data_IF_827674535354
#
_entry.id   IF_827674535354
#
_cell.length_a   1.000
_cell.length_b   1.000
_cell.length_c   1.000
_cell.angle_alpha   90.00
_cell.angle_beta   90.00
_cell.angle_gamma   90.00
#
_symmetry.space_group_name_H-M   'P 1'
#
loop_
_entity.id
_entity.type
_entity.pdbx_description
1 polymer ?
#
# COMPACT_ATOMS: atom_id res chain seq x y z
N UNK A 1 -31.70 -30.33 -48.34
CA UNK A 1 -30.21 -30.71 -48.94
C UNK A 1 -29.23 -30.75 -47.73
N UNK A 2 -28.65 -31.51 -47.31
CA UNK A 2 -27.94 -31.30 -46.28
C UNK A 2 -26.57 -32.76 -46.73
N UNK A 3 -25.76 -32.40 -47.04
CA UNK A 3 -24.86 -33.48 -47.36
C UNK A 3 -24.40 -34.11 -45.99
N UNK A 4 -24.30 -35.71 -45.79
CA UNK A 4 -23.41 -36.36 -44.81
C UNK A 4 -22.18 -36.27 -44.89
N UNK A 5 -21.58 -36.32 -43.69
CA UNK A 5 -19.78 -35.64 -43.87
C UNK A 5 -19.06 -36.95 -44.38
N UNK A 6 -18.78 -36.87 -45.61
CA UNK A 6 -17.95 -37.44 -46.11
C UNK A 6 -16.15 -36.95 -45.95
N UNK A 7 -15.45 -37.83 -44.98
CA UNK A 7 -14.11 -37.19 -45.13
C UNK A 7 -13.39 -37.78 -46.75
N UNK A 8 -13.33 -36.57 -47.16
CA UNK A 8 -12.73 -36.99 -48.28
C UNK A 8 -11.61 -37.31 -47.94
N UNK A 9 -10.63 -38.13 -48.27
CA UNK A 9 -9.32 -38.78 -48.38
C UNK A 9 -8.77 -37.76 -49.29
N UNK A 10 -7.68 -37.07 -48.84
CA UNK A 10 -6.70 -35.68 -50.28
C UNK A 10 -6.45 -36.90 -51.56
N UNK A 11 -6.51 -35.96 -52.42
CA UNK A 11 -6.75 -36.63 -53.93
C UNK A 11 -8.04 -37.35 -55.00
N UNK A 12 -8.79 -37.53 -54.69
CA UNK A 12 -10.39 -37.79 -55.82
C UNK A 12 -10.54 -36.81 -56.64
N UNK A 13 -9.82 -36.51 -57.78
CA UNK A 13 -10.90 -35.80 -59.06
C UNK A 13 -12.19 -35.65 -59.05
N UNK A 14 -12.90 -34.68 -59.64
CA UNK A 14 -13.91 -34.70 -59.20
C UNK A 14 -15.01 -35.41 -60.62
N UNK A 15 -14.71 -36.06 -61.32
CA UNK A 15 -15.49 -37.09 -62.39
C UNK A 15 -16.21 -38.31 -61.97
N UNK A 16 -16.14 -38.48 -61.01
CA UNK A 16 -17.18 -39.95 -60.28
C UNK A 16 -17.76 -40.01 -59.29
N UNK A 17 -18.70 -38.91 -59.79
CA UNK A 17 -20.47 -39.12 -58.66
C UNK A 17 -20.98 -39.73 -59.54
N UNK A 18 -21.12 -40.96 -59.33
CA UNK A 18 -22.61 -41.61 -59.79
C UNK A 18 -23.63 -41.68 -58.87
N UNK A 19 -24.94 -41.55 -59.70
CA UNK A 19 -26.31 -41.32 -59.22
C UNK A 19 -26.51 -42.25 -58.15
N UNK A 20 -26.28 -43.30 -57.98
CA UNK A 20 -26.49 -44.46 -57.35
C UNK A 20 -25.88 -43.67 -55.69
N UNK A 21 -25.34 -42.80 -55.27
CA UNK A 21 -24.78 -42.44 -54.29
C UNK A 21 -25.33 -41.60 -53.46
N UNK A 22 -26.89 -40.80 -53.96
CA UNK A 22 -27.57 -40.33 -53.98
C UNK A 22 -28.90 -40.99 -53.46
N UNK A 23 -28.68 -41.42 -52.34
CA UNK A 23 -29.98 -42.40 -51.33
C UNK A 23 -30.86 -40.95 -51.35
N UNK A 24 -31.72 -41.25 -51.45
CA UNK A 24 -33.26 -40.06 -51.14
C UNK A 24 -33.08 -40.30 -48.87
N UNK A 25 -33.28 -39.11 -48.57
CA UNK A 25 -33.30 -39.72 -46.51
C UNK A 25 -34.64 -40.10 -46.88
N UNK A 26 -34.77 -41.03 -45.91
CA UNK A 26 -36.53 -41.61 -45.54
C UNK A 26 -37.15 -40.48 -45.13
N UNK A 27 -38.69 -39.97 -45.27
CA UNK A 27 -39.05 -38.85 -45.20
C UNK A 27 -40.09 -39.45 -44.17
N UNK A 28 -39.73 -40.55 -43.23
CA UNK A 28 -39.94 -41.19 -41.69
C UNK A 28 -39.28 -41.10 -40.65
N UNK A 29 -37.68 -40.32 -40.82
CA UNK A 29 -37.70 -40.29 -39.11
C UNK A 29 -37.67 -38.87 -39.06
N UNK A 30 -38.81 -39.15 -38.27
CA UNK A 30 -39.26 -37.82 -36.86
C UNK A 30 -38.26 -37.75 -36.42
N UNK A 31 -37.14 -36.31 -37.23
CA UNK A 31 -36.06 -35.72 -36.36
C UNK A 31 -36.55 -35.62 -34.84
N UNK A 32 -36.40 -36.01 -34.00
CA UNK A 32 -36.60 -35.82 -32.56
C UNK A 32 -36.33 -34.74 -32.40
N UNK A 33 -37.17 -33.89 -32.20
CA UNK A 33 -37.15 -32.65 -31.81
C UNK A 33 -36.19 -32.48 -30.64
N UNK A 34 -35.20 -32.07 -30.73
CA UNK A 34 -34.71 -31.84 -29.07
C UNK A 34 -35.03 -31.07 -28.44
N UNK A 35 -35.66 -31.12 -27.84
CA UNK A 35 -36.57 -30.20 -26.92
C UNK A 35 -35.36 -29.81 -26.08
N UNK A 36 -34.77 -27.90 -26.83
CA UNK A 36 -33.41 -27.11 -26.34
C UNK A 36 -34.23 -26.87 -24.95
N UNK A 37 -34.30 -27.07 -23.80
CA UNK A 37 -34.83 -26.89 -22.70
C UNK A 37 -34.47 -25.55 -22.49
N UNK A 38 -35.02 -24.49 -22.56
CA UNK A 38 -34.84 -23.18 -22.88
C UNK A 38 -33.60 -22.81 -20.93
N UNK A 39 -32.51 -22.94 -21.21
CA UNK A 39 -31.74 -22.45 -20.06
C UNK A 39 -31.38 -20.90 -20.34
N UNK A 40 -31.09 -19.74 -19.34
CA UNK A 40 -30.38 -18.65 -19.23
C UNK A 40 -28.94 -19.03 -19.44
N UNK A 41 -28.75 -18.00 -20.15
CA UNK A 41 -27.03 -17.91 -20.46
C UNK A 41 -26.29 -17.93 -19.09
N UNK A 42 -26.78 -16.69 -17.85
CA UNK A 42 -26.45 -16.93 -16.56
C UNK A 42 -26.14 -18.08 -16.20
N UNK A 43 -27.02 -19.60 -15.99
CA UNK A 43 -27.59 -20.61 -15.26
C UNK A 43 -26.38 -21.69 -15.84
N UNK A 44 -26.51 -21.57 -16.94
CA UNK A 44 -25.25 -22.36 -17.66
C UNK A 44 -24.58 -21.81 -17.66
N UNK A 45 -23.81 -20.80 -17.31
CA UNK A 45 -22.04 -20.55 -17.14
C UNK A 45 -22.27 -20.80 -15.30
N UNK A 46 -23.08 -20.32 -14.69
CA UNK A 46 -22.66 -20.92 -13.14
C UNK A 46 -22.63 -21.96 -12.99
N UNK A 47 -23.68 -22.79 -13.94
CA UNK A 47 -23.08 -25.04 -13.88
C UNK A 47 -21.76 -25.02 -14.46
N UNK A 48 -21.39 -24.41 -15.43
CA UNK A 48 -20.19 -24.86 -15.58
C UNK A 48 -19.26 -24.22 -14.80
N UNK A 49 -19.33 -23.13 -14.21
CA UNK A 49 -18.46 -22.38 -12.93
C UNK A 49 -18.14 -23.49 -12.18
N UNK A 50 -19.24 -23.58 -10.85
CA UNK A 50 -19.17 -24.77 -9.86
C UNK A 50 -18.31 -25.68 -10.58
N UNK A 51 -18.48 -26.24 -11.72
CA UNK A 51 -17.90 -27.61 -12.15
C UNK A 51 -16.33 -27.08 -11.96
N UNK A 52 -15.98 -25.83 -12.06
CA UNK A 52 -14.20 -25.39 -12.57
C UNK A 52 -13.73 -25.44 -11.21
N UNK A 53 -12.66 -26.25 -10.38
CA UNK A 53 -12.38 -26.34 -8.94
C UNK A 53 -11.51 -24.94 -9.15
N UNK A 54 -10.56 -23.87 -10.07
CA UNK A 54 -9.62 -22.89 -9.78
C UNK A 54 -10.70 -21.97 -9.97
N UNK A 55 -11.67 -22.00 -10.97
CA UNK A 55 -12.51 -20.74 -10.58
C UNK A 55 -13.04 -20.62 -9.10
N UNK A 56 -13.67 -21.75 -8.90
CA UNK A 56 -13.97 -21.75 -7.09
C UNK A 56 -13.17 -21.43 -6.15
N UNK A 57 -11.26 -21.94 -6.46
CA UNK A 57 -10.69 -21.37 -5.44
C UNK A 57 -10.27 -20.02 -5.65
N UNK A 58 -10.55 -19.17 -6.46
CA UNK A 58 -10.23 -18.21 -7.30
C UNK A 58 -10.99 -16.96 -6.53
N UNK A 59 -12.68 -17.66 -6.76
CA UNK A 59 -13.47 -16.49 -6.29
C UNK A 59 -13.74 -16.51 -5.16
N UNK A 60 -13.22 -17.52 -4.04
CA UNK A 60 -13.51 -17.74 -2.65
C UNK A 60 -12.40 -16.71 -2.27
N UNK A 61 -10.82 -16.91 -2.42
CA UNK A 61 -9.58 -15.60 -2.40
C UNK A 61 -10.21 -14.20 -3.02
N UNK A 62 -10.69 -13.97 -3.68
CA UNK A 62 -11.48 -12.69 -3.93
C UNK A 62 -12.76 -12.28 -2.94
N UNK A 63 -13.18 -13.26 -2.86
CA UNK A 63 -14.56 -13.08 -1.75
C UNK A 63 -13.54 -12.98 -0.30
N UNK A 64 -13.14 -13.74 0.05
CA UNK A 64 -11.99 -13.26 0.95
C UNK A 64 -10.98 -11.83 1.40
N UNK A 65 -10.36 -11.43 0.11
CA UNK A 65 -10.00 -9.96 0.17
C UNK A 65 -11.36 -8.97 0.09
N UNK A 66 -12.38 -9.10 -0.74
CA UNK A 66 -13.51 -8.25 -0.40
C UNK A 66 -14.19 -8.24 0.30
N UNK A 67 -14.33 -9.01 1.71
CA UNK A 67 -14.86 -9.29 2.89
C UNK A 67 -13.65 -8.23 3.89
N UNK A 68 -12.36 -8.60 3.65
CA UNK A 68 -11.33 -8.03 4.42
C UNK A 68 -11.84 -6.43 4.59
N UNK A 69 -11.21 -6.24 3.24
CA UNK A 69 -12.06 -4.26 2.84
C UNK A 69 -12.86 -4.17 3.11
N UNK A 70 -14.26 -4.67 3.31
CA UNK A 70 -15.42 -4.32 3.88
C UNK A 70 -15.31 -4.31 5.50
N UNK A 71 -14.95 -5.16 5.98
CA UNK A 71 -15.17 -5.55 7.24
C UNK A 71 -13.94 -4.17 8.03
N UNK A 72 -12.86 -3.98 7.65
CA UNK A 72 -12.00 -3.39 8.24
C UNK A 72 -12.54 -1.75 7.80
N UNK A 73 -12.85 -1.63 6.74
CA UNK A 73 -13.82 -0.08 7.19
C UNK A 73 -14.78 0.06 7.99
N UNK A 74 -16.19 -0.92 8.42
CA UNK A 74 -16.86 -1.06 9.33
C UNK A 74 -16.30 -0.99 10.77
N UNK A 75 -15.03 -2.23 11.23
CA UNK A 75 -14.92 -2.34 12.56
C UNK A 75 -12.91 -1.87 12.91
N UNK A 76 -12.26 -1.39 11.95
CA UNK A 76 -11.36 -0.47 11.89
C UNK A 76 -11.26 0.93 13.16
N UNK A 77 -10.99 0.84 14.63
CA UNK A 77 -10.62 1.97 15.32
C UNK A 77 -9.57 3.04 14.89
N UNK A 78 -8.64 2.25 14.28
CA UNK A 78 -7.21 2.59 14.15
C UNK A 78 -7.46 3.71 12.51
N UNK A 79 -8.71 4.13 11.55
CA UNK A 79 -9.36 5.05 10.51
C UNK A 79 -9.36 6.41 11.69
N UNK A 80 -9.22 5.96 12.68
CA UNK A 80 -9.65 7.67 13.73
C UNK A 80 -8.74 7.95 14.13
N UNK A 81 -7.29 7.34 13.90
CA UNK A 81 -5.71 7.58 14.46
C UNK A 81 -5.36 8.10 13.25
N UNK A 82 -5.82 7.80 11.71
CA UNK A 82 -5.12 8.74 11.07
C UNK A 82 -5.81 10.22 10.93
N UNK A 83 -6.17 10.53 11.94
CA UNK A 83 -6.43 11.81 12.51
C UNK A 83 -5.84 12.62 13.78
N UNK A 84 -4.96 11.29 13.92
CA UNK A 84 -3.60 12.04 14.95
C UNK A 84 -3.31 13.20 13.99
N UNK A 85 -3.24 14.34 14.25
CA UNK A 85 -2.36 15.44 13.75
C UNK A 85 -0.89 15.07 13.63
N UNK A 86 -0.27 14.58 12.77
CA UNK A 86 1.20 14.53 12.90
C UNK A 86 1.44 15.40 12.96
N UNK A 87 1.28 16.59 14.00
CA UNK A 87 1.91 17.90 14.40
C UNK A 87 2.85 17.82 14.92
N UNK A 88 3.78 18.75 15.33
CA UNK A 88 5.33 18.81 15.81
C UNK A 88 5.15 18.07 17.10
N UNK A 89 4.41 17.53 18.14
CA UNK A 89 4.49 17.18 19.65
C UNK A 89 4.94 15.39 19.20
N UNK A 90 6.07 15.18 18.10
CA UNK A 90 6.75 14.12 18.97
C UNK A 90 6.48 12.79 18.71
N UNK A 91 5.12 12.80 18.69
CA UNK A 91 4.89 11.33 18.46
C UNK A 91 5.47 10.11 17.72
N UNK A 92 6.22 9.32 17.71
CA UNK A 92 6.62 8.48 16.24
C UNK A 92 6.02 6.87 16.31
N UNK A 93 5.05 6.96 16.06
CA UNK A 93 4.60 5.39 15.75
C UNK A 93 4.96 4.78 14.34
N UNK A 94 6.28 5.42 14.08
CA UNK A 94 6.71 5.16 12.34
C UNK A 94 7.28 3.78 12.37
N UNK A 95 7.17 3.20 11.56
CA UNK A 95 7.67 1.58 10.73
C UNK A 95 8.02 0.88 12.27
N UNK A 96 6.79 0.57 12.76
CA UNK A 96 6.29 -0.37 13.72
C UNK A 96 6.37 -1.49 12.63
N UNK A 97 7.04 -2.71 13.70
CA UNK A 97 6.84 -3.89 13.27
C UNK A 97 5.58 -4.86 13.61
N UNK A 98 4.90 -5.51 12.41
CA UNK A 98 4.11 -6.73 12.92
C UNK A 98 3.29 -6.69 14.09
N UNK A 99 2.89 -6.99 14.74
CA UNK A 99 2.30 -7.47 16.17
C UNK A 99 1.07 -7.82 16.54
N UNK A 100 0.57 -8.91 16.50
CA UNK A 100 -0.98 -9.67 16.99
C UNK A 100 -1.32 -9.10 18.18
N UNK A 101 0.22 -9.40 19.65
CA UNK A 101 -0.24 -9.81 21.14
C UNK A 101 0.84 -9.13 21.71
N UNK A 102 0.44 -8.58 22.52
CA UNK A 102 1.62 -7.63 23.38
C UNK A 102 2.43 -9.05 24.16
N UNK A 103 2.19 -9.77 24.64
CA UNK A 103 3.02 -11.27 25.23
C UNK A 103 3.39 -12.48 24.37
N UNK A 104 3.54 -12.15 22.68
CA UNK A 104 3.94 -12.92 22.38
C UNK A 104 5.62 -12.94 21.87
N UNK A 105 6.38 -13.61 22.22
CA UNK A 105 8.12 -13.44 22.09
C UNK A 105 8.86 -14.98 21.17
N UNK A 106 7.69 -15.19 20.11
CA UNK A 106 8.19 -16.40 19.45
C UNK A 106 8.75 -16.25 18.17
N UNK A 107 8.93 -14.72 17.57
CA UNK A 107 10.16 -14.06 17.07
C UNK A 107 9.00 -14.30 15.08
N UNK A 108 7.89 -14.64 15.71
CA UNK A 108 6.94 -13.98 14.11
C UNK A 108 5.78 -13.27 14.31
N UNK A 109 5.66 -12.27 14.02
CA UNK A 109 4.40 -10.96 14.59
C UNK A 109 4.25 -10.70 15.63
N UNK A 110 5.66 -10.56 16.22
CA UNK A 110 6.20 -10.08 18.22
C UNK A 110 6.05 -8.74 18.09
N UNK A 111 6.24 -7.89 16.82
CA UNK A 111 6.95 -6.46 16.80
C UNK A 111 8.23 -6.67 17.33
N UNK A 112 9.19 -8.07 17.32
CA UNK A 112 10.13 -7.65 17.61
C UNK A 112 11.33 -8.24 15.69
N UNK A 113 12.67 -7.39 16.00
CA UNK A 113 13.73 -7.66 14.92
C UNK A 113 15.06 -8.03 15.78
N UNK A 114 15.71 -8.79 14.46
CA UNK A 114 17.52 -8.44 15.33
C UNK A 114 18.10 -7.31 14.18
N UNK A 115 18.65 -7.14 14.69
CA UNK A 115 19.71 -5.67 14.26
C UNK A 115 21.28 -6.23 15.15
N UNK A 116 22.14 -5.70 14.19
CA UNK A 116 23.42 -5.09 14.44
C UNK A 116 23.47 -4.03 15.26
N UNK A 117 23.88 -3.73 16.18
CA UNK A 117 24.64 -2.31 17.12
C UNK A 117 25.45 -2.19 17.22
N UNK A 118 26.31 -1.04 17.40
CA UNK A 118 27.48 -0.79 17.76
C UNK A 118 27.77 -0.65 19.23
N UNK A 119 28.44 -0.44 19.93
CA UNK A 119 28.53 -0.40 21.36
C UNK A 119 27.78 0.98 22.28
N UNK A 120 28.00 2.01 21.53
CA UNK A 120 27.44 2.97 22.15
C UNK A 120 26.12 3.00 21.88
N UNK A 121 25.27 2.28 20.99
CA UNK A 121 23.98 2.22 20.95
C UNK A 121 23.55 1.02 21.78
N UNK A 122 24.31 -0.31 21.75
CA UNK A 122 23.86 -0.95 22.74
C UNK A 122 23.76 -0.49 24.27
N UNK A 123 24.80 0.14 24.64
CA UNK A 123 24.76 0.65 25.95
C UNK A 123 23.35 1.50 26.27
N UNK A 124 23.36 2.46 25.37
CA UNK A 124 22.22 3.40 25.09
C UNK A 124 20.78 2.29 25.46
N UNK A 125 20.55 1.29 24.98
CA UNK A 125 19.19 0.60 24.76
C UNK A 125 19.68 -0.60 26.16
N UNK A 126 20.56 -0.63 26.74
CA UNK A 126 20.72 -1.48 27.95
C UNK A 126 20.22 -0.77 28.96
N UNK A 127 20.81 0.65 29.08
CA UNK A 127 20.20 1.77 30.51
C UNK A 127 19.16 2.70 29.79
N UNK A 128 18.19 1.95 29.04
CA UNK A 128 17.05 2.60 28.75
C UNK A 128 15.87 2.58 29.72
N UNK A 129 15.39 3.95 29.89
CA UNK A 129 14.51 3.84 31.44
C UNK A 129 13.34 4.20 31.04
N UNK A 130 12.40 3.46 29.94
CA UNK A 130 11.28 3.65 29.80
C UNK A 130 10.83 2.21 30.66
N UNK A 131 9.52 2.02 30.63
CA UNK A 131 8.70 0.79 31.36
C UNK A 131 8.74 -0.33 30.39
N UNK A 132 9.41 -0.32 29.09
CA UNK A 132 9.45 -1.36 27.80
C UNK A 132 10.65 -1.20 27.61
N UNK A 133 11.96 -2.20 27.91
CA UNK A 133 12.93 -2.75 27.69
C UNK A 133 13.14 -2.89 26.01
N UNK A 134 14.14 -1.80 25.23
CA UNK A 134 14.32 -1.84 23.77
C UNK A 134 14.44 -3.08 23.43
N UNK A 135 15.79 -4.07 24.26
CA UNK A 135 16.42 -5.34 24.40
C UNK A 135 15.94 -6.35 24.77
N UNK A 136 15.27 -7.58 24.10
CA UNK A 136 14.17 -8.60 24.42
C UNK A 136 15.35 -9.60 24.63
N UNK A 137 16.43 -9.92 23.67
CA UNK A 137 17.11 -10.86 23.73
C UNK A 137 18.52 -10.07 22.94
N UNK A 138 19.59 -10.99 24.09
CA UNK A 138 20.76 -10.28 23.72
C UNK A 138 22.06 -11.44 23.10
N UNK A 139 22.02 -11.21 21.78
CA UNK A 139 23.16 -12.61 21.59
C UNK A 139 24.81 -12.45 21.58
N UNK A 140 25.12 -11.51 22.15
CA UNK A 140 26.48 -10.63 22.28
C UNK A 140 27.46 -9.95 21.15
N UNK A 141 28.50 -10.24 21.38
CA UNK A 141 29.04 -9.20 20.43
C UNK A 141 29.49 -10.08 19.25
N UNK A 142 29.29 -9.69 18.30
CA UNK A 142 29.84 -10.05 16.83
C UNK A 142 31.18 -9.34 16.61
N UNK A 143 32.23 -10.55 16.20
CA UNK A 143 33.50 -10.03 15.41
C UNK A 143 33.52 -10.00 14.73
N UNK A 144 33.70 -8.60 14.01
CA UNK A 144 34.00 -8.50 12.39
C UNK A 144 35.86 -8.65 12.30
N UNK A 145 35.98 -9.76 11.26
CA UNK A 145 37.74 -9.85 11.39
C UNK A 145 37.96 -8.75 10.46
N UNK A 146 37.32 -8.14 9.40
CA UNK A 146 37.59 -7.30 8.31
C UNK A 146 37.65 -5.80 8.57
N UNK A 147 37.36 -5.60 9.86
CA UNK A 147 37.43 -3.85 9.89
C UNK A 147 38.22 -3.61 11.08
N UNK A 148 39.19 -3.52 11.27
CA UNK A 148 39.96 -2.80 12.25
C UNK A 148 39.46 -0.57 12.65
N UNK A 149 38.64 -1.27 13.19
CA UNK A 149 37.60 0.31 14.16
C UNK A 149 37.17 -0.32 15.32
N UNK A 150 37.93 -0.18 16.37
CA UNK A 150 37.50 -0.30 17.67
C UNK A 150 35.91 -0.13 18.58
N UNK A 151 35.21 -1.01 17.85
CA UNK A 151 33.87 -0.98 18.31
C UNK A 151 33.08 -2.15 17.90
N UNK A 152 32.77 -2.83 19.06
CA UNK A 152 32.05 -4.21 18.99
C UNK A 152 30.70 -4.00 18.40
N UNK A 153 30.58 -4.62 17.81
CA UNK A 153 29.07 -5.26 17.25
C UNK A 153 28.24 -6.06 18.05
N UNK A 154 27.14 -5.49 18.30
CA UNK A 154 26.24 -6.23 19.42
C UNK A 154 25.15 -6.99 18.85
N UNK A 155 24.86 -8.01 18.72
CA UNK A 155 23.40 -8.61 17.75
C UNK A 155 22.76 -8.49 18.91
N UNK A 156 21.10 -8.22 18.76
CA UNK A 156 20.50 -8.43 19.63
C UNK A 156 19.33 -8.52 18.72
N UNK A 157 17.75 -8.49 19.61
CA UNK A 157 16.36 -8.69 19.58
C UNK A 157 15.74 -7.69 20.21
N UNK A 158 15.51 -6.53 18.89
CA UNK A 158 14.74 -5.63 19.66
C UNK A 158 13.83 -5.43 19.28
N UNK A 159 12.55 -4.37 20.71
CA UNK A 159 11.09 -4.35 20.55
C UNK A 159 11.10 -3.01 19.49
N UNK A 160 10.54 -3.52 18.68
CA UNK A 160 10.09 -2.03 17.84
C UNK A 160 9.02 -1.59 18.64
N UNK A 161 8.29 -1.60 19.27
CA UNK A 161 7.36 -0.95 20.48
C UNK A 161 7.92 -0.28 21.46
N UNK A 162 9.00 -0.49 21.72
CA UNK A 162 10.00 0.01 23.03
C UNK A 162 9.95 2.01 22.33
N UNK A 163 8.86 2.69 22.23
CA UNK A 163 8.86 3.33 21.25
C UNK A 163 9.61 5.15 21.91
N UNK A 164 10.63 4.97 23.06
CA UNK A 164 11.12 6.04 23.56
C UNK A 164 10.22 6.65 24.40
N UNK A 165 10.59 8.09 24.56
CA UNK A 165 9.88 9.14 25.57
C UNK A 165 9.54 10.27 24.60
N UNK A 166 8.36 11.00 24.77
CA UNK A 166 7.91 12.18 24.02
C UNK A 166 8.36 13.62 25.19
N UNK A 167 8.24 14.63 24.65
CA UNK A 167 7.86 15.74 25.55
C UNK A 167 6.53 16.53 24.82
N UNK A 168 5.78 16.72 26.18
CA UNK A 168 4.67 17.20 25.80
C UNK A 168 4.30 18.31 26.47
N UNK A 169 3.92 19.49 26.23
CA UNK A 169 3.46 20.57 26.55
C UNK A 169 1.74 20.52 27.26
N UNK A 170 1.66 20.69 28.32
CA UNK A 170 0.80 20.39 28.95
C UNK A 170 0.19 21.70 29.83
N UNK A 171 -0.80 22.21 29.77
CA UNK A 171 -1.50 23.49 30.94
C UNK A 171 -1.21 22.29 31.96
N UNK A 172 -1.39 23.20 33.27
CA UNK A 172 -0.73 23.00 34.61
C UNK A 172 -2.57 22.38 34.98
N UNK A 173 -3.62 22.28 34.53
CA UNK A 173 -4.82 21.52 34.76
C UNK A 173 -4.79 19.79 34.18
N UNK A 174 -4.22 19.72 32.94
CA UNK A 174 -3.55 18.57 32.41
C UNK A 174 -2.52 18.18 33.20
N UNK A 175 -1.88 18.83 33.77
CA UNK A 175 -0.30 18.11 34.38
C UNK A 175 -1.05 17.61 35.53
N UNK A 176 -1.81 18.16 36.45
CA UNK A 176 -2.30 17.96 37.76
C UNK A 176 -3.43 16.78 37.46
N UNK A 177 -3.79 16.31 36.14
CA UNK A 177 -4.65 15.19 36.20
C UNK A 177 -3.73 14.14 35.90
N UNK A 178 -2.92 14.43 34.59
CA UNK A 178 -1.93 13.30 34.60
C UNK A 178 -1.13 12.50 35.66
N UNK A 179 -0.63 13.71 36.64
CA UNK A 179 -0.18 12.72 37.69
C UNK A 179 -1.14 12.09 38.98
N UNK A 180 -2.20 12.56 38.89
CA UNK A 180 -3.39 11.76 39.83
C UNK A 180 -3.42 10.39 38.96
N UNK A 181 -3.63 10.11 37.78
CA UNK A 181 -3.51 9.49 36.64
C UNK A 181 -2.20 8.31 37.24
N UNK A 182 -1.20 9.00 37.63
CA UNK A 182 0.06 7.68 37.56
C UNK A 182 -0.05 7.15 39.35
N UNK A 183 -0.54 8.10 40.01
CA UNK A 183 -0.78 7.36 41.61
C UNK A 183 -1.84 6.44 41.52
N UNK A 184 -2.87 6.77 40.71
CA UNK A 184 -4.01 5.86 41.18
C UNK A 184 -3.53 4.46 40.82
N UNK A 185 -3.42 4.47 39.03
CA UNK A 185 -2.71 3.64 38.47
C UNK A 185 -1.02 2.43 38.72
N UNK A 186 -0.11 3.45 39.93
CA UNK A 186 1.12 3.04 40.27
C UNK A 186 1.86 2.68 38.83
N UNK A 187 1.84 3.67 37.80
CA UNK A 187 2.48 3.86 36.68
C UNK A 187 3.74 4.97 36.39
N UNK A 188 4.70 4.78 35.93
CA UNK A 188 5.64 5.68 35.93
C UNK A 188 5.71 6.16 34.28
N UNK A 189 4.80 7.43 33.92
CA UNK A 189 4.86 7.95 32.95
C UNK A 189 5.57 9.23 32.58
N UNK A 190 5.22 9.66 33.54
CA UNK A 190 6.59 11.12 33.72
C UNK A 190 7.72 10.58 33.81
N UNK A 191 8.29 10.77 32.76
CA UNK A 191 10.28 10.53 33.27
C UNK A 191 10.88 11.62 33.52
N UNK A 192 11.97 11.41 34.09
CA UNK A 192 12.76 12.52 34.40
C UNK A 192 13.27 13.54 33.34
N UNK A 193 13.36 14.78 33.27
CA UNK A 193 13.41 15.94 31.96
C UNK A 193 15.63 15.71 32.40
N UNK A 194 15.78 15.45 30.99
CA UNK A 194 16.70 15.60 30.86
C UNK A 194 17.53 17.70 31.19
N UNK A 195 17.44 17.96 31.40
CA UNK A 195 18.08 19.50 31.10
C UNK A 195 19.81 19.54 31.39
N UNK A 196 20.21 19.88 30.16
CA UNK A 196 21.81 19.96 29.96
C UNK A 196 22.10 21.51 30.57
N UNK A 197 21.02 22.58 30.45
CA UNK A 197 21.40 23.87 31.17
C UNK A 197 22.63 23.72 32.28
N UNK A 198 21.78 22.41 33.14
CA UNK A 198 22.66 22.81 34.67
C UNK A 198 23.69 22.01 34.47
N UNK A 199 23.96 21.15 33.25
CA UNK A 199 25.04 20.44 33.36
C UNK A 199 26.00 21.62 32.35
N UNK A 200 25.84 21.99 31.40
CA UNK A 200 26.92 22.91 31.09
C UNK A 200 27.12 24.04 31.85
N UNK A 201 26.61 24.29 32.78
CA UNK A 201 26.65 25.31 33.84
C UNK A 201 27.85 24.47 34.55
N UNK A 202 27.50 23.20 35.54
CA UNK A 202 28.71 22.35 36.10
C UNK A 202 29.60 22.20 35.45
N UNK A 203 30.00 21.58 34.25
CA UNK A 203 31.18 21.44 33.46
C UNK A 203 31.67 22.72 33.05
N UNK A 204 31.13 24.01 32.67
CA UNK A 204 32.05 25.11 33.01
C UNK A 204 32.50 25.19 33.97
N UNK A 205 32.33 25.27 35.11
CA UNK A 205 32.85 25.12 36.61
C UNK A 205 33.76 24.12 36.93
N UNK A 206 33.54 23.00 36.26
CA UNK A 206 34.85 22.13 36.29
C UNK A 206 36.23 22.84 35.37
N UNK A 207 35.70 23.10 34.13
CA UNK A 207 36.80 23.49 33.35
C UNK A 207 36.97 24.97 34.05
N UNK A 208 36.63 25.64 34.80
CA UNK A 208 37.13 26.87 35.69
C UNK A 208 38.00 26.28 36.62
N UNK A 209 37.64 25.17 37.69
CA UNK A 209 38.51 25.13 38.36
C UNK A 209 39.77 24.19 37.98
N UNK A 210 39.58 23.45 36.76
CA UNK A 210 41.39 23.07 35.88
C UNK A 210 42.33 23.72 35.18
N UNK A 211 41.57 25.41 35.63
CA UNK A 211 42.42 26.52 34.95
C UNK A 211 42.37 26.70 33.62
N UNK A 212 41.84 26.13 32.92
CA UNK A 212 41.32 26.44 31.20
C UNK A 212 41.62 27.96 30.70
N UNK A 213 42.21 28.37 29.96
CA UNK A 213 41.78 29.40 29.01
C UNK A 213 39.93 29.60 28.41
N UNK A 214 39.61 30.79 29.06
CA UNK A 214 38.10 31.14 28.94
C UNK A 214 38.09 31.22 27.39
N UNK A 215 38.53 31.28 26.64
CA UNK A 215 38.36 30.59 25.16
C UNK A 215 38.22 29.76 24.93
N UNK A 216 39.28 28.53 25.52
CA UNK A 216 38.63 27.31 25.43
C UNK A 216 37.62 26.80 25.61
N UNK A 217 37.33 27.10 26.76
CA UNK A 217 35.79 26.77 27.91
C UNK A 217 34.72 27.52 26.63
N UNK A 218 34.45 28.44 26.40
CA UNK A 218 33.72 29.26 25.42
C UNK A 218 33.38 27.52 24.13
N UNK A 219 34.53 27.87 23.63
CA UNK A 219 34.35 26.90 22.33
C UNK A 219 33.98 25.40 23.16
N UNK A 220 34.39 25.09 24.19
CA UNK A 220 33.67 23.62 24.31
C UNK A 220 32.40 23.69 24.72
N UNK A 221 31.75 24.29 25.31
CA UNK A 221 30.70 24.38 26.16
C UNK A 221 30.12 24.84 24.60
N UNK A 222 30.20 25.80 23.75
CA UNK A 222 29.44 25.96 22.37
C UNK A 222 29.36 24.45 21.60
N UNK A 223 30.36 23.43 21.46
CA UNK A 223 30.47 22.20 20.59
C UNK A 223 29.94 21.28 21.57
N UNK A 224 29.69 21.35 22.82
CA UNK A 224 28.73 20.85 23.86
C UNK A 224 27.35 20.85 23.50
N UNK A 225 26.78 22.21 23.10
CA UNK A 225 25.86 22.56 23.11
C UNK A 225 24.91 22.53 21.73
N UNK A 226 26.08 22.32 20.73
CA UNK A 226 25.38 21.76 19.40
C UNK A 226 25.47 20.20 19.29
N UNK A 227 26.24 19.09 20.12
CA UNK A 227 26.11 17.97 20.16
C UNK A 227 25.13 17.52 20.75
N UNK A 228 24.46 18.15 21.99
CA UNK A 228 23.06 17.94 22.46
C UNK A 228 21.74 18.06 21.75
N UNK A 229 22.23 19.31 20.88
CA UNK A 229 21.15 19.35 20.19
C UNK A 229 20.62 18.72 19.38
N UNK A 230 22.02 18.54 18.78
CA UNK A 230 21.60 17.70 17.34
C UNK A 230 21.76 16.07 17.69
N UNK A 231 22.34 15.48 19.19
CA UNK A 231 22.38 14.21 19.79
C UNK A 231 21.09 13.93 20.30
N UNK A 232 19.57 14.94 20.27
CA UNK A 232 18.62 15.45 21.42
C UNK A 232 18.25 14.16 22.22
N UNK A 233 18.81 13.10 22.32
CA UNK A 233 18.73 11.96 22.94
C UNK A 233 19.71 11.18 23.96
N UNK A 234 20.38 12.00 23.89
CA UNK A 234 22.09 11.68 25.07
C UNK A 234 21.50 11.68 26.12
N UNK A 235 21.45 10.77 27.22
CA UNK A 235 21.14 10.59 28.41
C UNK A 235 22.21 10.79 29.69
N UNK A 236 23.21 10.88 29.02
CA UNK A 236 24.61 10.78 29.83
C UNK A 236 25.74 12.00 30.04
N UNK A 237 26.59 11.95 31.01
CA UNK A 237 27.48 13.34 31.16
C UNK A 237 28.07 12.85 30.19
N UNK A 238 28.68 13.12 29.47
CA UNK A 238 29.73 13.62 28.46
C UNK A 238 31.56 14.40 28.43
N UNK A 239 32.04 13.84 28.83
CA UNK A 239 33.16 15.06 29.01
C UNK A 239 34.18 14.67 27.22
N UNK A 240 35.24 16.02 27.33
CA UNK A 240 35.90 16.05 26.26
C UNK A 240 36.94 14.89 26.50
N UNK A 241 37.74 14.52 24.77
CA UNK A 241 38.78 13.58 25.23
C UNK A 241 39.72 13.94 25.94
N UNK A 242 40.04 13.46 26.98
CA UNK A 242 41.55 14.17 28.10
C UNK A 242 42.71 12.95 27.41
N UNK A 243 44.08 13.65 28.32
CA UNK A 243 45.25 12.82 27.71
C UNK A 243 45.72 11.77 29.34
N UNK A 244 46.48 10.74 29.50
CA UNK A 244 46.84 10.53 30.48
C UNK A 244 46.87 11.27 31.56
N UNK A 245 47.04 12.59 31.52
CA UNK A 245 47.57 13.64 32.24
C UNK A 245 46.04 14.49 32.86
N UNK A 246 45.06 14.21 32.42
CA UNK A 246 43.79 14.66 32.41
C UNK A 246 43.45 15.81 31.63
N UNK A 247 44.57 16.16 30.89
CA UNK A 247 44.34 17.59 29.50
C UNK A 247 43.39 17.38 28.77
N UNK A 248 42.78 18.18 28.36
CA UNK A 248 41.82 18.33 26.83
C UNK A 248 43.12 17.97 25.81
N UNK A 249 42.80 17.21 25.09
CA UNK A 249 43.40 16.83 24.07
C UNK A 249 42.30 17.55 22.37
N UNK A 250 41.10 17.05 22.91
CA UNK A 250 39.85 17.62 22.04
C UNK A 250 38.71 17.61 22.48
N UNK A 251 38.14 19.00 21.94
CA UNK A 251 36.96 19.60 22.89
C UNK A 251 36.24 19.36 21.57
N UNK A 252 36.04 18.84 20.67
CA UNK A 252 35.09 18.27 19.37
C UNK A 252 34.79 16.79 19.96
N UNK A 253 35.40 16.62 20.47
CA UNK A 253 35.26 14.53 20.48
C UNK A 253 34.51 14.74 22.14
N UNK A 254 33.42 14.32 22.30
CA UNK A 254 32.93 13.63 23.16
C UNK A 254 32.71 12.35 23.89
N UNK A 255 32.93 11.71 25.09
CA UNK A 255 32.90 10.35 25.37
C UNK A 255 32.06 10.45 26.75
N UNK A 256 31.41 9.26 26.62
CA UNK A 256 30.15 9.46 28.01
C UNK A 256 31.41 9.00 29.11
N UNK A 257 30.88 9.85 29.91
CA UNK A 257 31.51 9.94 31.90
C UNK A 257 31.18 8.60 32.15
N UNK A 258 31.75 8.36 32.81
CA UNK A 258 31.64 6.79 33.36
C UNK A 258 32.19 6.88 35.23
N UNK A 259 31.62 6.99 36.47
CA UNK A 259 31.95 6.82 37.76
C UNK A 259 31.65 4.99 37.89
N UNK A 260 32.47 4.74 38.19
CA UNK A 260 33.04 3.13 39.02
C UNK A 260 32.25 2.35 38.17
N UNK A 261 32.34 2.21 36.66
CA UNK A 261 32.07 1.20 35.55
C UNK A 261 30.31 1.37 35.52
N UNK A 262 29.85 2.31 35.74
CA UNK A 262 28.56 2.70 35.20
C UNK A 262 28.37 4.47 34.84
N UNK A 263 27.50 4.36 33.83
CA UNK A 263 27.35 5.61 33.15
C UNK A 263 26.62 6.85 34.07
N UNK A 264 27.75 7.96 33.99
CA UNK A 264 26.61 9.11 34.66
C UNK A 264 25.60 9.56 33.74
N UNK A 265 24.45 9.88 34.64
CA UNK A 265 22.97 10.13 33.35
C UNK A 265 22.92 11.87 33.81
N UNK A 266 22.33 12.40 32.90
CA UNK A 266 21.74 13.40 33.38
C UNK A 266 20.31 14.20 33.57
N UNK A 267 20.01 13.37 34.98
CA UNK A 267 18.67 13.99 35.55
C UNK A 267 18.57 15.30 36.02
N UNK A 268 17.57 15.67 35.80
CA UNK A 268 16.94 17.04 36.34
C UNK A 268 15.76 16.80 36.89
N UNK A 269 15.23 18.03 37.21
CA UNK A 269 13.32 17.65 37.60
C UNK A 269 12.54 16.98 37.11
N UNK A 270 11.79 16.59 37.22
CA UNK A 270 10.80 15.62 36.37
C UNK A 270 9.48 16.73 35.52
N UNK A 271 9.89 18.19 35.61
CA UNK A 271 9.55 19.36 35.37
C UNK A 271 9.95 20.42 34.70
N UNK A 272 9.95 21.04 33.46
CA UNK A 272 10.38 22.10 33.26
C UNK A 272 9.28 23.40 32.90
N UNK A 273 9.43 24.16 33.45
CA UNK A 273 7.81 25.00 33.57
C UNK A 273 8.53 26.63 32.60
N UNK A 274 7.77 26.52 31.61
CA UNK A 274 8.03 28.20 30.92
C UNK A 274 6.76 28.60 30.74
N UNK A 275 6.56 29.96 31.21
CA UNK A 275 5.51 31.18 30.72
C UNK A 275 4.88 30.29 31.07
N UNK A 276 4.02 29.40 31.55
CA UNK A 276 2.97 28.95 32.41
C UNK A 276 2.67 27.70 31.94
N UNK A 277 3.31 27.37 30.57
CA UNK A 277 3.24 25.68 30.06
C UNK A 277 4.20 25.02 30.56
N UNK A 278 3.95 23.44 31.52
CA UNK A 278 4.39 22.57 31.78
C UNK A 278 5.39 21.55 30.82
N UNK A 279 6.45 21.66 30.68
CA UNK A 279 6.79 20.66 29.57
C UNK A 279 7.38 19.81 30.22
N UNK A 280 6.63 18.34 30.21
CA UNK A 280 7.12 17.11 30.92
C UNK A 280 7.59 16.02 30.05
N UNK A 281 8.63 15.20 29.99
CA UNK A 281 8.85 14.09 29.32
C UNK A 281 8.36 13.08 29.70
N UNK A 282 7.71 12.00 28.74
CA UNK A 282 6.48 10.74 29.21
C UNK A 282 7.21 9.66 28.66
N UNK A 283 7.03 8.31 29.08
CA UNK A 283 7.01 7.58 28.27
C UNK A 283 5.80 7.18 27.16
N UNK A 284 6.56 7.31 25.98
CA UNK A 284 5.45 7.50 24.66
C UNK A 284 4.26 6.45 24.99
N UNK A 285 4.63 4.97 25.51
CA UNK A 285 3.40 3.69 25.54
C UNK A 285 2.40 4.34 26.03
N UNK A 286 3.11 4.38 27.64
CA UNK A 286 2.20 4.82 28.36
C UNK A 286 1.03 5.82 28.34
N UNK A 287 2.00 7.14 28.06
CA UNK A 287 1.11 8.44 27.75
C UNK A 287 0.09 8.26 26.60
N UNK A 288 0.30 7.29 25.27
CA UNK A 288 -0.65 7.10 24.17
C UNK A 288 -1.82 6.23 25.00
N UNK A 289 -1.40 4.94 25.79
CA UNK A 289 -2.75 4.52 26.47
C UNK A 289 -3.53 5.40 27.39
N UNK A 290 -2.66 6.26 28.37
CA UNK A 290 -3.79 7.47 28.90
C UNK A 290 -4.24 8.24 28.33
N UNK A 291 -4.07 8.35 27.12
CA UNK A 291 -4.92 9.33 26.32
C UNK A 291 -5.77 9.18 25.33
N UNK A 292 -5.35 7.55 25.08
CA UNK A 292 -6.24 7.06 23.70
C UNK A 292 -7.20 5.77 24.55
N UNK A 293 -6.75 5.32 25.51
CA UNK A 293 -7.51 4.43 26.57
C UNK A 293 -7.18 2.64 25.85
N UNK A 294 -6.05 2.41 24.85
CA UNK A 294 -5.91 0.93 24.25
C UNK A 294 -4.13 1.37 24.00
N UNK A 295 -3.94 0.02 23.65
CA UNK A 295 -2.19 -0.01 23.48
C UNK A 295 -2.20 0.08 21.93
N UNK A 296 -1.15 0.74 21.49
CA UNK A 296 -1.19 0.44 19.78
C UNK A 296 -0.64 -0.34 19.68
N UNK A 297 -1.56 -1.19 18.50
CA UNK A 297 -0.90 -2.83 17.94
C UNK A 297 -1.42 -2.66 16.40
N UNK A 298 -0.25 -2.62 15.69
CA UNK A 298 -0.29 -3.17 14.07
C UNK A 298 -0.40 -4.39 14.01
N UNK A 299 -1.18 -5.05 13.30
CA UNK A 299 -1.33 -6.35 12.57
C UNK A 299 0.08 -6.40 12.01
N UNK A 300 0.18 -5.36 11.16
CA UNK A 300 0.78 -5.73 9.70
C UNK A 300 1.73 -4.44 9.64
N UNK A 301 1.86 -3.80 11.21
CA UNK A 301 3.00 -2.77 11.53
C UNK A 301 2.52 -1.56 10.45
N UNK A 302 3.41 -0.10 11.11
CA UNK A 302 3.08 1.16 10.28
C UNK A 302 4.06 1.26 9.24
N UNK A 303 3.25 2.37 8.49
CA UNK A 303 4.20 2.84 7.55
C UNK A 303 5.24 4.01 8.38
N UNK A 304 5.90 4.62 7.25
CA UNK A 304 7.02 5.71 7.89
C UNK A 304 6.37 7.16 8.45
N UNK A 305 4.71 7.17 7.89
CA UNK A 305 3.93 8.24 8.50
C UNK A 305 3.30 8.09 9.59
N UNK A 306 3.51 6.75 10.20
CA UNK A 306 2.70 5.74 11.32
C UNK A 306 1.91 5.62 11.00
N UNK A 307 1.18 5.23 10.41
CA UNK A 307 0.41 5.08 9.49
C UNK A 307 -0.49 3.45 10.00
N UNK A 308 -1.28 2.90 10.61
CA UNK A 308 -1.86 1.28 10.44
C UNK A 308 -1.93 0.83 9.03
N UNK A 309 -0.64 0.00 8.07
CA UNK A 309 -0.79 -0.99 7.33
C UNK A 309 -2.09 -1.66 6.58
N UNK A 310 -2.41 -2.21 7.78
CA UNK A 310 -4.11 -3.38 7.72
C UNK A 310 -5.00 -2.66 7.13
N UNK A 311 -5.32 -1.20 7.81
CA UNK A 311 -6.68 -0.68 7.38
C UNK A 311 -6.43 0.49 6.00
N UNK A 312 -4.78 0.45 5.67
CA UNK A 312 -4.00 1.37 4.60
C UNK A 312 -4.69 0.67 3.39
N UNK A 313 -4.00 -0.64 3.11
CA UNK A 313 -4.44 -1.67 2.51
C UNK A 313 -5.68 -2.05 2.20
N UNK A 314 -6.47 -2.24 3.17
CA UNK A 314 -7.82 -2.50 3.05
C UNK A 314 -8.63 -1.57 2.16
N UNK A 315 -8.22 -0.80 2.50
CA UNK A 315 -9.05 0.86 1.76
C UNK A 315 -8.10 0.79 0.59
N UNK A 316 -6.90 0.28 0.20
CA UNK A 316 -6.16 0.51 -1.42
C UNK A 316 -6.85 -0.40 -2.18
N UNK A 317 -7.30 -1.66 -1.66
CA UNK A 317 -8.42 -2.34 -2.17
C UNK A 317 -9.36 -2.38 -2.96
N UNK A 318 -9.80 -1.64 -1.99
CA UNK A 318 -11.59 -0.55 -2.22
C UNK A 318 -11.39 -0.50 -3.42
N UNK A 319 -10.47 0.90 -3.11
CA UNK A 319 -10.46 1.83 -3.96
C UNK A 319 -9.99 1.19 -5.69
N UNK A 320 -8.55 0.03 -5.95
CA UNK A 320 -8.86 -0.06 -7.02
C UNK A 320 -9.45 -1.47 -7.37
N UNK A 321 -10.35 -2.08 -6.64
CA UNK A 321 -11.06 -2.82 -7.38
C UNK A 321 -12.33 -2.61 -7.54
N UNK A 322 -13.10 -1.38 -6.73
CA UNK A 322 -14.05 -0.53 -7.96
C UNK A 322 -13.48 0.65 -8.69
N UNK A 323 -12.17 0.97 -9.05
CA UNK A 323 -11.69 1.72 -9.94
C UNK A 323 -11.68 0.63 -11.39
N UNK A 324 -11.23 -0.48 -11.09
CA UNK A 324 -11.22 -1.37 -12.23
C UNK A 324 -12.52 -1.83 -12.88
N UNK A 325 -13.25 -2.23 -12.14
CA UNK A 325 -14.47 -2.86 -11.98
C UNK A 325 -15.06 -1.56 -12.61
N UNK A 326 -15.55 -0.34 -12.47
CA UNK A 326 -16.36 0.69 -13.20
C UNK A 326 -15.96 1.02 -13.83
N UNK A 327 -14.43 0.94 -13.93
CA UNK A 327 -13.65 1.53 -15.71
C UNK A 327 -13.86 0.24 -16.83
N UNK A 328 -14.19 -0.37 -16.03
CA UNK A 328 -13.77 -1.87 -16.65
C UNK A 328 -15.11 -1.92 -17.74
N UNK A 329 -16.37 -2.05 -16.95
CA UNK A 329 -17.92 -1.70 -17.73
C UNK A 329 -18.09 -0.95 -18.44
N UNK A 330 -17.34 0.37 -18.32
CA UNK A 330 -17.94 1.60 -19.03
C UNK A 330 -17.37 1.14 -20.44
N UNK A 331 -15.56 0.84 -20.42
CA UNK A 331 -14.98 0.66 -21.63
C UNK A 331 -15.96 -0.58 -22.60
N UNK A 332 -16.38 -1.75 -21.62
CA UNK A 332 -17.59 -2.43 -22.16
C UNK A 332 -18.18 -1.86 -22.76
N UNK A 333 -19.05 -1.19 -22.34
CA UNK A 333 -20.13 -0.76 -23.06
C UNK A 333 -19.57 -0.50 -23.82
N UNK A 334 -19.24 1.27 -24.03
CA UNK A 334 -18.31 1.78 -25.22
C UNK A 334 -17.29 0.64 -26.65
N UNK A 335 -16.84 -0.37 -25.93
CA UNK A 335 -16.64 -0.91 -27.27
C UNK A 335 -17.20 -2.30 -27.58
N UNK A 336 -18.16 -2.14 -26.93
CA UNK A 336 -19.43 -3.36 -28.26
C UNK A 336 -19.93 -2.23 -28.56
N UNK A 337 -20.50 -0.86 -28.01
CA UNK A 337 -21.09 0.51 -29.19
C UNK A 337 -20.45 0.40 -30.71
N UNK A 338 -19.18 0.95 -29.94
CA UNK A 338 -18.33 1.17 -30.86
C UNK A 338 -18.08 0.05 -32.18
N UNK A 339 -17.72 -1.17 -31.27
CA UNK A 339 -16.81 -2.56 -33.03
C UNK A 339 -18.11 -3.26 -33.16
N UNK A 340 -19.54 -3.06 -32.69
CA UNK A 340 -20.33 -3.70 -33.06
C UNK A 340 -20.77 -2.83 -34.49
N UNK A 341 -20.79 -1.42 -34.16
CA UNK A 341 -21.20 -0.92 -35.15
C UNK A 341 -20.18 -0.89 -36.54
N UNK A 342 -18.73 -0.68 -36.53
CA UNK A 342 -17.62 -1.39 -37.11
C UNK A 342 -17.51 -2.49 -37.68
N UNK A 343 -17.80 -3.64 -36.88
CA UNK A 343 -17.49 -4.93 -37.42
C UNK A 343 -19.20 -5.10 -38.50
N UNK A 344 -20.16 -4.85 -38.12
CA UNK A 344 -21.26 -4.98 -38.86
C UNK A 344 -21.50 -4.44 -39.93
N UNK A 345 -21.04 -2.70 -40.01
CA UNK A 345 -21.28 -2.85 -41.77
C UNK A 345 -20.06 -3.13 -42.46
N UNK A 346 -18.74 -3.45 -41.70
CA UNK A 346 -17.61 -3.29 -42.56
C UNK A 346 -16.98 -2.60 -43.62
N UNK A 347 -16.22 -3.08 -44.52
CA UNK A 347 -15.71 -2.05 -45.84
C UNK A 347 -14.95 -0.82 -45.09
N UNK A 348 -15.37 0.22 -45.92
CA UNK A 348 -15.06 1.73 -45.57
C UNK A 348 -15.16 2.17 -44.33
N UNK A 349 -16.67 1.91 -43.34
CA UNK A 349 -17.06 2.23 -42.36
C UNK A 349 -16.25 1.47 -41.28
N UNK A 350 -15.41 0.38 -41.27
CA UNK A 350 -14.93 -0.42 -40.28
C UNK A 350 -13.32 0.07 -40.51
N UNK A 351 -12.82 0.21 -41.88
CA UNK A 351 -11.58 0.91 -41.62
C UNK A 351 -11.27 2.18 -41.39
N UNK A 352 -12.24 3.21 -41.70
CA UNK A 352 -12.09 4.45 -40.91
C UNK A 352 -12.09 4.57 -39.50
N UNK A 353 -13.13 3.62 -39.01
CA UNK A 353 -13.15 3.47 -37.19
C UNK A 353 -12.08 2.48 -37.00
N UNK A 354 -11.35 1.47 -37.07
CA UNK A 354 -10.36 0.79 -36.99
C UNK A 354 -9.23 1.80 -37.09
N UNK A 355 -9.01 2.57 -37.87
CA UNK A 355 -7.73 3.65 -38.04
C UNK A 355 -8.26 4.86 -36.68
N UNK A 356 -9.08 5.55 -36.45
CA UNK A 356 -9.37 6.57 -35.63
C UNK A 356 -8.37 5.67 -34.08
N UNK A 357 -9.26 4.66 -33.92
CA UNK A 357 -9.05 3.29 -32.74
C UNK A 357 -7.55 3.49 -32.71
N UNK A 358 -6.62 3.02 -33.89
CA UNK A 358 -5.25 3.07 -33.78
C UNK A 358 -4.69 4.37 -33.59
N UNK A 359 -4.90 5.59 -34.03
CA UNK A 359 -4.30 6.94 -33.81
C UNK A 359 -4.01 7.04 -32.37
N UNK A 360 -5.42 6.55 -32.11
CA UNK A 360 -5.55 6.73 -30.45
C UNK A 360 -4.65 5.93 -29.27
N UNK A 361 -4.19 4.72 -29.93
CA UNK A 361 -3.54 3.54 -29.32
C UNK A 361 -2.31 3.45 -29.69
N UNK A 362 -1.78 4.51 -31.04
CA UNK A 362 -0.54 4.85 -31.11
C UNK A 362 0.78 5.63 -29.92
N UNK A 363 -0.57 6.47 -29.23
CA UNK A 363 -0.03 7.37 -27.97
C UNK A 363 0.05 6.32 -27.02
N UNK A 364 1.38 5.80 -26.28
CA UNK A 364 2.07 5.26 -25.13
C UNK A 364 0.35 5.78 -23.90
N UNK A 365 -0.39 4.84 -23.32
CA UNK A 365 -1.45 4.68 -22.37
C UNK A 365 -1.25 5.44 -21.11
N UNK A 366 0.12 5.13 -20.88
CA UNK A 366 0.87 5.73 -19.37
C UNK A 366 1.24 7.51 -19.48
N UNK A 367 1.29 8.05 -21.19
CA UNK A 367 1.23 9.37 -21.34
C UNK A 367 -0.05 10.05 -20.84
N UNK A 368 -0.91 9.38 -21.61
CA UNK A 368 -2.22 9.64 -21.51
C UNK A 368 -2.97 10.05 -19.97
N UNK A 369 -2.38 9.25 -18.80
CA UNK A 369 -2.32 8.57 -17.44
C UNK A 369 -1.83 9.97 -17.22
N UNK A 370 -0.95 10.22 -17.11
CA UNK A 370 0.00 11.40 -16.34
C UNK A 370 -0.29 12.81 -16.97
N UNK A 371 -1.07 12.96 -18.23
CA UNK A 371 -1.46 14.04 -18.76
C UNK A 371 -2.94 14.65 -17.88
N UNK A 372 -3.59 13.58 -17.75
CA UNK A 372 -5.24 14.13 -17.52
C UNK A 372 -4.63 13.77 -15.99
N UNK A 373 -4.19 13.33 -15.42
CA UNK A 373 -3.78 13.55 -13.67
C UNK A 373 -3.19 15.15 -13.32
N UNK A 374 -1.98 15.14 -14.40
CA UNK A 374 -1.96 16.57 -13.89
C UNK A 374 -2.59 17.21 -13.95
N UNK A 375 -3.15 17.68 -15.74
CA UNK A 375 -4.08 18.42 -15.64
C UNK A 375 -5.74 18.69 -15.00
N UNK A 376 -6.14 17.64 -14.41
CA UNK A 376 -7.22 17.47 -13.97
C UNK A 376 -6.69 18.19 -12.24
N UNK A 377 -5.54 17.48 -11.62
CA UNK A 377 -5.18 18.00 -10.26
C UNK A 377 -4.92 19.68 -10.17
N UNK A 378 -4.60 20.13 -11.40
CA UNK A 378 -4.33 21.55 -11.25
C UNK A 378 -5.31 22.69 -11.59
N UNK A 379 -6.80 22.13 -11.80
CA UNK A 379 -8.14 22.97 -12.12
C UNK A 379 -8.54 23.15 -11.10
N UNK A 380 -8.48 24.75 -11.46
CA UNK A 380 -8.64 25.50 -9.98
C UNK A 380 -10.52 25.46 -9.11
N UNK A 381 -10.95 24.94 -9.99
CA UNK A 381 -12.52 24.39 -9.28
C UNK A 381 -12.78 23.20 -8.57
N UNK A 382 -11.46 22.17 -8.67
CA UNK A 382 -11.46 20.92 -8.00
C UNK A 382 -10.14 20.38 -7.07
N UNK A 383 -10.51 19.95 -5.76
CA UNK A 383 -9.60 19.55 -4.78
C UNK A 383 -8.70 18.52 -5.68
N UNK A 384 -6.92 19.11 -5.65
CA UNK A 384 -6.07 18.31 -5.96
C UNK A 384 -6.52 16.95 -6.23
N UNK A 385 -6.49 16.60 -4.87
CA UNK A 385 -6.84 14.79 -4.92
C UNK A 385 -7.74 14.20 -5.35
N UNK A 386 -9.03 15.33 -5.62
CA UNK A 386 -10.04 14.78 -6.61
C UNK A 386 -10.02 14.65 -7.63
N UNK A 387 -9.26 16.07 -8.40
CA UNK A 387 -8.64 15.84 -9.67
C UNK A 387 -7.82 14.53 -10.04
N UNK A 388 -7.44 14.55 -9.13
CA UNK A 388 -6.12 13.27 -10.06
C UNK A 388 -6.96 11.69 -10.01
N UNK A 389 -7.53 11.25 -9.32
CA UNK A 389 -8.90 10.50 -9.42
C UNK A 389 -9.48 10.59 -10.53
N UNK A 390 -10.00 11.31 -10.89
CA UNK A 390 -10.80 11.99 -12.11
C UNK A 390 -10.15 11.90 -13.25
N UNK A 391 -8.76 12.74 -13.45
CA UNK A 391 -7.69 12.35 -14.61
C UNK A 391 -7.57 11.14 -14.99
N UNK A 392 -7.29 9.94 -14.09
CA UNK A 392 -6.52 8.41 -13.88
C UNK A 392 -8.12 7.70 -14.85
N UNK A 393 -9.44 8.45 -13.84
CA UNK A 393 -11.04 7.39 -14.18
C UNK A 393 -11.15 7.91 -16.28
N UNK A 394 -11.25 9.20 -16.29
CA UNK A 394 -11.07 9.66 -17.80
C UNK A 394 -9.96 8.74 -18.72
N UNK A 395 -8.55 9.08 -18.17
CA UNK A 395 -7.92 8.56 -19.13
C UNK A 395 -7.74 7.06 -19.68
N UNK A 396 -8.44 6.05 -18.16
CA UNK A 396 -8.70 4.66 -18.52
C UNK A 396 -10.17 4.46 -19.44
N UNK A 397 -10.95 5.43 -18.97
CA UNK A 397 -11.94 5.53 -19.97
C UNK A 397 -11.53 5.75 -21.41
N UNK A 398 -10.48 7.04 -21.86
CA UNK A 398 -10.20 6.84 -23.03
C UNK A 398 -9.52 6.00 -24.33
N UNK A 399 -8.70 5.01 -23.14
CA UNK A 399 -7.77 4.22 -23.84
C UNK A 399 -8.44 2.78 -24.07
N UNK A 400 -9.15 2.62 -23.08
CA UNK A 400 -8.96 1.29 -22.58
C UNK A 400 -10.21 0.31 -23.60
N UNK A 401 -11.28 1.03 -24.17
CA UNK A 401 -12.56 0.16 -25.25
C UNK A 401 -11.98 0.22 -26.08
N UNK A 402 -10.33 0.54 -26.92
CA UNK A 402 -10.38 0.04 -28.07
C UNK A 402 -9.83 -1.46 -28.17
N UNK A 403 -9.57 -2.14 -27.17
CA UNK A 403 -9.34 -3.31 -26.91
C UNK A 403 -10.42 -3.91 -27.45
N UNK A 404 -11.82 -3.78 -26.40
CA UNK A 404 -13.27 -4.41 -26.66
C UNK A 404 -13.62 -3.76 -27.85
N UNK A 405 -13.36 -2.81 -28.45
CA UNK A 405 -13.92 -2.63 -29.94
C UNK A 405 -13.35 -3.44 -30.73
N UNK A 406 -12.03 -3.54 -30.72
CA UNK A 406 -11.53 -4.33 -31.94
C UNK A 406 -11.95 -5.78 -31.80
N UNK A 407 -11.68 -6.18 -30.74
CA UNK A 407 -12.20 -8.16 -30.24
C UNK A 407 -13.94 -8.39 -30.48
N UNK A 408 -14.35 -6.92 -30.31
CA UNK A 408 -16.43 -7.51 -31.15
C UNK A 408 -16.35 -6.80 -32.21
N UNK A 409 -15.48 -6.04 -33.06
CA UNK A 409 -15.35 -6.26 -34.29
C UNK A 409 -15.30 -7.33 -34.96
N UNK A 410 -14.07 -7.74 -34.55
CA UNK A 410 -13.83 -9.35 -35.10
C UNK A 410 -14.87 -10.38 -35.15
N UNK A 411 -15.89 -10.62 -34.15
CA UNK A 411 -16.55 -11.30 -33.62
C UNK A 411 -17.88 -10.84 -34.75
N UNK A 412 -18.25 -10.09 -34.76
CA UNK A 412 -18.91 -9.16 -35.16
C UNK A 412 -19.19 -9.80 -36.80
N UNK A 413 -17.72 -9.34 -37.15
CA UNK A 413 -17.08 -9.75 -38.69
C UNK A 413 -17.06 -11.30 -38.98
N UNK A 414 -16.64 -12.16 -37.93
CA UNK A 414 -17.61 -13.81 -37.90
C UNK A 414 -19.04 -13.97 -38.26
N UNK A 415 -19.25 -13.50 -37.51
CA UNK A 415 -21.00 -13.58 -37.57
C UNK A 415 -22.01 -12.98 -38.51
N UNK A 416 -21.98 -12.00 -38.97
CA UNK A 416 -22.42 -11.43 -39.62
C UNK A 416 -22.81 -12.06 -40.92
N UNK A 417 -22.08 -12.91 -41.63
CA UNK A 417 -22.03 -13.66 -42.79
C UNK A 417 -22.42 -14.68 -42.52
N UNK A 418 -23.26 -15.21 -41.32
CA UNK A 418 -23.89 -16.85 -40.89
C UNK A 418 -25.26 -16.98 -41.53
N UNK A 419 -25.39 -17.93 -42.03
CA UNK A 419 -26.56 -18.60 -42.80
C UNK A 419 -28.15 -18.28 -41.86
N UNK A 420 -27.98 -17.91 -40.34
CA UNK A 420 -29.20 -17.49 -39.65
C UNK A 420 -29.19 -16.23 -39.71
N UNK A 421 -28.30 -15.46 -39.81
CA UNK A 421 -28.22 -13.64 -39.71
C UNK A 421 -28.65 -13.55 -41.78
N UNK A 422 -28.35 -13.93 -42.47
CA UNK A 422 -28.50 -14.47 -44.04
C UNK A 422 -30.18 -13.95 -44.28
N UNK A 423 -30.56 -15.29 -43.89
CA UNK A 423 -31.73 -15.66 -43.31
C UNK A 423 -32.53 -14.39 -42.80
N UNK A 424 -32.40 -13.71 -42.07
CA UNK A 424 -33.02 -13.10 -40.94
C UNK A 424 -33.15 -11.77 -41.92
N UNK A 425 -32.31 -11.65 -42.42
CA UNK A 425 -31.95 -10.33 -43.68
C UNK A 425 -32.76 -10.67 -44.74
N UNK A 426 -33.38 -11.66 -45.45
CA UNK A 426 -34.03 -11.81 -46.59
C UNK A 426 -35.84 -11.49 -45.76
N UNK A 427 -36.13 -12.00 -44.84
CA UNK A 427 -37.45 -11.89 -43.81
C UNK A 427 -37.44 -10.18 -43.75
N UNK A 428 -35.93 -8.87 -44.45
CA UNK A 428 -36.46 -7.98 -43.70
C UNK A 428 -36.49 -7.42 -42.39
N UNK A 429 -35.27 -8.10 -41.50
CA UNK A 429 -34.86 -7.61 -40.15
C UNK A 429 -34.72 -6.24 -40.79
N UNK A 430 -34.82 -5.62 -39.62
CA UNK A 430 -33.83 -4.42 -39.90
C UNK A 430 -32.54 -4.53 -38.71
N UNK A 431 -31.27 -3.49 -39.39
CA UNK A 431 -29.90 -3.74 -38.90
C UNK A 431 -29.97 -3.99 -37.50
N UNK A 432 -30.59 -2.76 -36.63
CA UNK A 432 -30.64 -2.76 -34.89
C UNK A 432 -31.27 -4.39 -34.67
N UNK A 433 -32.08 -4.74 -35.03
CA UNK A 433 -33.13 -6.37 -35.17
C UNK A 433 -31.43 -7.40 -34.90
N UNK A 434 -30.92 -6.89 -36.18
CA UNK A 434 -29.76 -8.18 -36.77
C UNK A 434 -28.70 -8.21 -35.10
N UNK A 435 -28.26 -6.82 -35.64
CA UNK A 435 -27.36 -6.47 -34.49
C UNK A 435 -27.56 -6.89 -32.95
N UNK A 436 -28.71 -6.43 -32.14
CA UNK A 436 -29.09 -6.87 -30.76
C UNK A 436 -29.14 -8.37 -30.72
N UNK A 437 -30.37 -9.16 -32.05
CA UNK A 437 -30.95 -9.99 -31.15
C UNK A 437 -30.21 -11.59 -32.07
N UNK A 438 -29.29 -11.46 -33.31
CA UNK A 438 -28.77 -12.09 -33.70
C UNK A 438 -27.31 -12.37 -33.76
N UNK A 439 -26.38 -11.05 -33.88
CA UNK A 439 -25.09 -11.29 -33.79
C UNK A 439 -24.54 -11.23 -32.09
N UNK A 440 -24.98 -10.37 -31.45
CA UNK A 440 -24.36 -9.61 -29.71
C UNK A 440 -24.63 -11.04 -29.33
N UNK A 441 -25.85 -11.31 -29.07
CA UNK A 441 -26.54 -12.70 -28.18
C UNK A 441 -25.24 -13.88 -27.97
N UNK A 442 -25.11 -13.98 -29.29
CA UNK A 442 -23.97 -15.33 -29.93
C UNK A 442 -22.16 -14.65 -29.70
N UNK A 443 -21.86 -13.57 -29.91
CA UNK A 443 -20.55 -12.91 -29.54
C UNK A 443 -20.60 -12.98 -28.38
N UNK A 444 -21.16 -12.09 -27.47
CA UNK A 444 -21.32 -11.54 -25.74
C UNK A 444 -20.09 -12.51 -25.21
N UNK A 445 -20.21 -13.75 -25.08
CA UNK A 445 -19.44 -14.66 -24.42
C UNK A 445 -18.02 -14.51 -25.10
N UNK A 446 -17.45 -14.41 -25.52
CA UNK A 446 -16.65 -14.58 -26.53
C UNK A 446 -16.08 -12.89 -25.86
N UNK A 447 -16.63 -11.86 -26.05
CA UNK A 447 -16.18 -10.57 -25.92
C UNK A 447 -16.28 -10.45 -24.47
N UNK A 448 -16.99 -10.86 -23.49
CA UNK A 448 -16.95 -11.07 -21.75
C UNK A 448 -15.65 -12.08 -21.62
N UNK A 449 -15.40 -12.52 -22.06
CA UNK A 449 -14.38 -13.39 -21.48
C UNK A 449 -13.23 -12.69 -22.34
N UNK A 450 -12.72 -12.46 -23.01
CA UNK A 450 -11.68 -11.28 -23.59
C UNK A 450 -11.72 -10.14 -22.79
N UNK A 451 -12.85 -9.37 -22.46
CA UNK A 451 -12.30 -8.20 -21.31
C UNK A 451 -12.62 -8.15 -20.45
N UNK A 452 -12.46 -9.54 -19.43
CA UNK A 452 -12.21 -9.52 -18.20
C UNK A 452 -10.66 -9.92 -17.71
N UNK A 453 -10.03 -9.65 -18.36
CA UNK A 453 -8.43 -9.39 -18.55
C UNK A 453 -8.23 -7.63 -18.27
N UNK A 454 -9.49 -7.19 -18.53
CA UNK A 454 -9.20 -5.62 -18.33
C UNK A 454 -9.17 -4.61 -16.65
N UNK A 455 -9.68 -5.61 -16.04
CA UNK A 455 -9.94 -5.21 -14.52
C UNK A 455 -8.44 -5.47 -14.51
N UNK A 456 -8.05 -6.34 -14.12
CA UNK A 456 -6.35 -6.86 -13.47
C UNK A 456 -5.84 -5.61 -14.10
N UNK A 457 -5.70 -5.62 -15.55
CA UNK A 457 -4.66 -4.42 -16.17
C UNK A 457 -5.06 -2.96 -15.84
N UNK A 458 -6.02 -2.46 -15.01
CA UNK A 458 -6.45 -1.66 -14.93
C UNK A 458 -5.56 -1.22 -13.19
N UNK A 459 -5.86 -2.28 -12.86
CA UNK A 459 -5.63 -2.13 -11.24
C UNK A 459 -3.92 -2.32 -10.94
N UNK A 460 -3.45 -2.88 -12.02
CA UNK A 460 -1.82 -2.96 -12.33
C UNK A 460 -1.24 -1.09 -12.46
N UNK A 461 -2.11 -0.65 -13.58
CA UNK A 461 -1.47 0.27 -14.43
C UNK A 461 -1.71 1.42 -12.90
N UNK A 462 -2.22 1.36 -11.96
CA UNK A 462 -2.84 1.96 -11.05
C UNK A 462 -1.99 2.18 -9.62
N UNK A 463 -1.25 0.56 -9.75
CA UNK A 463 -0.93 0.37 -8.69
C UNK A 463 1.17 0.80 -9.20
N UNK A 464 0.86 0.48 -10.68
CA UNK A 464 2.65 0.89 -10.95
C UNK A 464 2.65 2.26 -11.08
N UNK A 465 1.92 3.50 -11.24
CA UNK A 465 1.55 4.63 -11.38
C UNK A 465 1.83 4.96 -10.05
N UNK A 466 1.11 4.69 -8.95
CA UNK A 466 1.20 4.97 -7.31
C UNK A 466 2.81 4.38 -7.08
N UNK A 467 3.29 2.96 -6.84
CA UNK A 467 4.14 3.17 -6.94
C UNK A 467 5.39 3.94 -7.64
N UNK A 468 5.55 4.73 -8.78
CA UNK A 468 6.36 5.43 -9.29
C UNK A 468 6.01 6.76 -8.95
N UNK A 469 5.45 7.44 -7.35
CA UNK A 469 4.98 8.57 -6.92
C UNK A 469 4.62 9.87 -8.50
N UNK A 470 3.84 8.80 -9.52
CA UNK A 470 3.47 10.02 -10.32
C UNK A 470 2.29 10.11 -10.22
N UNK A 471 1.45 9.49 -9.31
CA UNK A 471 -0.04 9.61 -8.58
C UNK A 471 0.14 9.44 -6.72
N UNK A 472 -0.25 10.44 -6.35
CA UNK A 472 -0.33 10.07 -5.05
C UNK A 472 -1.64 10.38 -4.55
N UNK A 473 -2.16 8.92 -4.01
CA UNK A 473 -3.43 9.28 -3.56
C UNK A 473 -3.22 8.95 -2.10
N UNK A 474 -2.72 8.93 -1.05
CA UNK A 474 -2.40 8.46 0.14
C UNK A 474 -2.81 9.98 0.97
N UNK A 475 -3.10 11.29 0.35
CA UNK A 475 -3.70 12.06 0.64
C UNK A 475 -5.22 12.83 0.29
N UNK A 476 -5.33 11.55 -0.52
CA UNK A 476 -7.24 11.22 -0.54
C UNK A 476 -7.63 10.73 0.70
#
# INVERSE_FOLDING_TARGET
MKIKDYKLKENTSIEEVNKENFVLYKKEETVKEVKLTKHGYLNLSLKKFVKNKSGIVSFIILSIIFIYSLLTICFSPFMKVDKLEYGNDGFKLANLKPRITEHYQGGFLDGTYQRNVNDATYYLLKHYEGNRKPIVVDYGEVKNDEFNLSQGNHSIQFDSYALGSAIVNLSKDEYDILVNYEQENNLDIIQNYVSYDNYLVEFRNQLNEENYSEQLINQTISNLENYYTTNANVYYKVDCLRNKNNKIINNNIFLPKYENNHLVTLYGDKVNISNGTYKVRVDFLEYFKYKYGFTPNFIFGSNSAGQDLFSRLAIGILFSLSLGIIVSLINFVLGIIYGSISGYYGGKVDLIMQRISEIIASIPSTIILVIFSVYFSNMPNISSSFGVILGLFLAFIATGWIGVASSTSMQFFRYKNQEYVLASKSFGAKDKRIIFHHILPNAIGTIITSSILMIPSVIFSESSLTFLGIIDLSSS
#
